data_IF_455050084375
#
_entry.id   IF_455050084375
#
_cell.length_a   1.000
_cell.length_b   1.000
_cell.length_c   1.000
_cell.angle_alpha   90.00
_cell.angle_beta   90.00
_cell.angle_gamma   90.00
#
_symmetry.space_group_name_H-M   'P 1'
#
loop_
_entity.id
_entity.type
_entity.pdbx_description
1 polymer ?
#
# COMPACT_ATOMS: atom_id res chain seq x y z
N UNK A 1 11.18 -18.27 16.17
CA UNK A 1 9.97 -17.87 17.39
C UNK A 1 9.66 -17.03 15.97
N UNK A 2 8.10 -17.01 15.75
CA UNK A 2 7.16 -16.41 14.73
C UNK A 2 5.91 -16.01 15.45
N UNK A 3 5.73 -14.20 15.25
CA UNK A 3 4.45 -13.94 15.53
C UNK A 3 3.10 -14.24 14.92
N UNK A 4 3.71 -14.84 13.60
CA UNK A 4 2.68 -15.65 12.44
C UNK A 4 1.92 -16.75 13.19
N UNK A 5 0.83 -16.86 13.00
CA UNK A 5 0.60 -18.39 13.05
C UNK A 5 0.46 -18.49 11.89
N UNK A 6 0.25 -20.67 11.98
CA UNK A 6 0.70 -21.26 10.73
C UNK A 6 -0.07 -20.87 9.89
N UNK A 7 0.42 -21.03 8.66
CA UNK A 7 -0.44 -20.78 7.35
C UNK A 7 -1.12 -21.17 6.82
N UNK A 8 -1.68 -22.73 7.68
CA UNK A 8 -2.53 -23.89 7.34
C UNK A 8 -3.71 -23.74 8.32
N UNK A 9 -3.16 -22.53 9.51
CA UNK A 9 -4.35 -22.50 10.51
C UNK A 9 -5.65 -21.90 9.67
N UNK A 10 -6.55 -22.10 9.68
CA UNK A 10 -8.21 -22.28 9.00
C UNK A 10 -8.80 -20.87 9.59
N UNK A 11 -8.44 -20.35 10.24
CA UNK A 11 -9.09 -19.25 10.66
C UNK A 11 -8.33 -17.56 10.88
N UNK A 12 -6.69 -17.70 11.29
CA UNK A 12 -6.00 -16.83 11.40
C UNK A 12 -4.27 -17.01 10.53
N UNK A 13 -4.98 -17.97 9.44
CA UNK A 13 -3.43 -18.63 8.99
C UNK A 13 -2.78 -17.16 8.33
N UNK A 14 -1.33 -17.41 8.95
CA UNK A 14 -0.59 -16.52 8.62
C UNK A 14 -0.88 -15.20 8.78
N UNK A 15 -1.11 -14.86 9.80
CA UNK A 15 -1.87 -12.98 10.41
C UNK A 15 -0.54 -12.77 11.61
N UNK A 16 -0.13 -11.91 11.66
CA UNK A 16 0.39 -11.73 12.86
C UNK A 16 -0.26 -11.43 14.29
N UNK A 17 -0.07 -11.81 15.66
CA UNK A 17 -0.42 -12.22 16.68
C UNK A 17 -1.01 -10.17 16.98
N UNK A 18 -1.95 -10.62 17.34
CA UNK A 18 -2.89 -8.87 17.44
C UNK A 18 -3.21 -8.61 16.03
N UNK A 19 -2.78 -8.73 14.71
CA UNK A 19 -3.29 -8.04 13.79
C UNK A 19 -2.31 -6.04 13.71
N UNK A 20 -1.64 -6.35 13.94
CA UNK A 20 -0.26 -5.09 14.22
C UNK A 20 -0.77 -4.05 13.07
N UNK A 21 -1.51 -2.77 13.56
CA UNK A 21 -1.10 -1.84 12.99
C UNK A 21 -0.03 -1.10 12.19
N UNK A 22 -0.08 -0.79 10.60
CA UNK A 22 -1.25 -0.50 9.64
C UNK A 22 -1.75 -2.40 9.14
N UNK A 23 -2.76 -2.35 9.58
CA UNK A 23 -3.38 -3.06 8.24
C UNK A 23 -4.03 -2.81 6.81
N UNK A 24 -3.83 -2.87 5.82
CA UNK A 24 -4.01 -2.28 4.79
C UNK A 24 -5.87 -3.03 3.97
N UNK A 25 -6.06 -2.00 3.59
CA UNK A 25 -7.17 -2.51 2.60
C UNK A 25 -8.46 -3.02 3.11
N UNK A 26 -9.37 -3.76 2.25
CA UNK A 26 -10.78 -4.66 2.80
C UNK A 26 -10.29 -5.77 3.14
N UNK A 27 -11.04 -6.24 4.51
CA UNK A 27 -11.07 -7.28 5.04
C UNK A 27 -10.64 -8.40 3.85
N UNK A 28 -10.98 -8.31 2.92
CA UNK A 28 -10.83 -9.86 1.96
C UNK A 28 -9.65 -9.71 1.44
N UNK A 29 -9.07 -9.08 1.15
CA UNK A 29 -7.61 -8.53 1.15
C UNK A 29 -6.48 -9.18 2.11
N UNK A 30 -7.37 -9.83 3.31
CA UNK A 30 -6.40 -10.25 4.40
C UNK A 30 -4.60 -9.85 4.76
N UNK A 31 -4.22 -8.24 4.55
CA UNK A 31 -3.19 -7.83 4.51
C UNK A 31 -3.01 -7.98 6.39
N UNK A 32 -1.59 -8.63 6.61
CA UNK A 32 -1.58 -9.49 7.91
C UNK A 32 -0.99 -8.68 8.68
N UNK A 33 -1.22 -7.49 8.87
CA UNK A 33 -0.76 -5.92 9.52
C UNK A 33 0.67 -5.88 9.65
N UNK A 34 1.36 -4.53 10.31
CA UNK A 34 2.72 -4.40 9.85
C UNK A 34 3.48 -4.60 11.25
N UNK A 35 4.18 -5.81 12.06
CA UNK A 35 4.65 -5.84 13.25
C UNK A 35 5.56 -5.09 13.83
N UNK A 36 6.70 -4.53 12.81
CA UNK A 36 8.16 -4.34 12.43
C UNK A 36 7.56 -2.81 11.23
N UNK A 37 7.73 -1.74 11.82
CA UNK A 37 7.88 -0.54 10.43
C UNK A 37 9.72 -0.50 10.26
N UNK A 38 9.84 0.13 8.84
CA UNK A 38 10.52 0.07 8.25
C UNK A 38 11.58 -1.09 8.15
N UNK A 39 10.69 -2.09 7.74
CA UNK A 39 10.95 -3.10 7.44
C UNK A 39 11.08 -3.45 5.81
N UNK A 40 12.19 -3.47 5.18
CA UNK A 40 12.12 -3.89 3.94
C UNK A 40 12.16 -4.82 3.04
N UNK A 41 12.55 -5.98 4.23
CA UNK A 41 13.08 -7.68 3.65
C UNK A 41 11.71 -8.41 3.57
N UNK A 42 10.13 -8.03 3.35
CA UNK A 42 9.35 -8.82 3.66
C UNK A 42 8.85 -7.96 2.06
N UNK A 43 7.98 -8.74 1.37
CA UNK A 43 7.09 -8.69 1.09
C UNK A 43 5.85 -7.58 1.68
N UNK A 44 5.18 -6.55 0.96
CA UNK A 44 4.07 -5.91 1.50
C UNK A 44 2.71 -6.76 2.35
N UNK A 45 2.25 -7.25 1.51
CA UNK A 45 1.47 -8.66 1.81
C UNK A 45 1.89 -9.58 2.83
N UNK A 46 3.46 -9.69 3.47
CA UNK A 46 3.83 -10.20 4.25
C UNK A 46 4.70 -9.33 5.17
N UNK A 47 3.58 -8.29 5.50
CA UNK A 47 3.95 -6.87 6.66
C UNK A 47 5.21 -6.24 6.47
N UNK A 48 6.15 -6.25 5.43
CA UNK A 48 6.77 -5.31 5.35
C UNK A 48 6.61 -3.84 4.86
N UNK A 49 7.03 -3.10 5.20
CA UNK A 49 6.67 -1.41 5.36
C UNK A 49 7.80 -0.71 5.83
N UNK A 50 8.31 -0.56 4.46
CA UNK A 50 9.47 0.67 4.17
C UNK A 50 9.08 2.32 4.67
N UNK A 51 9.81 3.16 4.95
CA UNK A 51 9.71 4.56 4.86
C UNK A 51 8.62 4.88 3.25
N UNK A 52 7.11 5.57 3.99
CA UNK A 52 6.65 6.15 3.12
C UNK A 52 6.12 7.45 3.44
N UNK A 53 6.54 8.52 1.59
CA UNK A 53 6.39 10.09 2.11
C UNK A 53 4.87 10.41 2.58
N UNK A 54 4.74 11.34 3.33
CA UNK A 54 3.86 12.15 3.62
C UNK A 54 3.49 13.01 3.21
N UNK A 55 4.53 13.82 3.59
CA UNK A 55 4.81 15.68 3.65
C UNK A 55 5.03 16.03 1.78
N UNK A 56 4.91 15.20 0.80
CA UNK A 56 5.07 15.31 -0.38
C UNK A 56 6.19 14.44 -1.01
N UNK A 57 7.18 15.04 -2.08
CA UNK A 57 7.95 14.09 -2.45
C UNK A 57 9.80 15.03 -2.87
N UNK A 58 9.27 16.38 -2.32
CA UNK A 58 11.10 17.21 -2.79
C UNK A 58 10.71 18.16 -1.38
N UNK A 59 12.05 18.88 -0.93
CA UNK A 59 11.90 20.05 -0.69
C UNK A 59 13.43 20.75 -0.56
N UNK A 60 13.46 21.48 -1.11
CA UNK A 60 14.49 22.67 -1.24
C UNK A 60 15.21 22.32 -2.52
N UNK A 61 15.10 21.10 -3.98
CA UNK A 61 15.40 20.84 -4.62
C UNK A 61 15.93 19.11 -4.55
N UNK A 62 15.65 18.86 -2.87
CA UNK A 62 16.13 17.64 -1.74
C UNK A 62 15.03 16.83 -2.29
N UNK A 63 15.06 15.36 -2.66
CA UNK A 63 13.99 14.09 -2.36
C UNK A 63 14.01 13.95 -0.95
N UNK A 64 12.44 14.02 -1.21
CA UNK A 64 12.15 13.62 0.28
C UNK A 64 11.88 11.48 0.67
N UNK A 65 11.92 11.20 -0.91
CA UNK A 65 11.86 9.89 -0.71
C UNK A 65 13.05 9.16 -0.11
N UNK A 66 12.75 7.74 0.62
CA UNK A 66 13.49 6.91 0.78
C UNK A 66 14.31 6.52 -0.46
N UNK A 67 15.17 6.52 -0.89
CA UNK A 67 16.00 5.99 -2.14
C UNK A 67 16.77 4.83 -2.01
N UNK A 68 16.43 3.93 -2.39
CA UNK A 68 16.70 2.72 -2.12
C UNK A 68 16.45 1.72 -1.18
N UNK A 69 15.09 1.99 -0.58
CA UNK A 69 14.24 1.42 0.31
C UNK A 69 12.63 1.16 0.23
N UNK A 70 13.02 0.04 -0.27
CA UNK A 70 11.65 -0.67 -1.23
C UNK A 70 11.47 -2.14 -0.49
N UNK A 71 10.15 -2.55 -0.25
CA UNK A 71 9.79 -4.26 -0.19
C UNK A 71 10.82 -5.04 -0.71
N UNK A 72 11.08 -6.69 -0.46
CA UNK A 72 11.06 -7.07 -1.42
C UNK A 72 10.02 -7.46 -2.53
N UNK A 73 10.35 -7.30 -3.71
CA UNK A 73 9.44 -7.83 -5.39
C UNK A 73 8.55 -6.57 -5.10
N UNK A 74 8.86 -5.42 -4.71
CA UNK A 74 8.68 -4.34 -5.48
C UNK A 74 9.00 -3.44 -6.64
N UNK A 75 7.98 -3.31 -7.73
CA UNK A 75 8.31 -2.73 -8.95
C UNK A 75 8.99 -0.80 -8.52
N UNK A 76 8.81 -0.80 -7.53
CA UNK A 76 9.25 0.57 -7.37
C UNK A 76 10.53 0.49 -6.26
N UNK A 77 11.44 1.30 -6.71
CA UNK A 77 12.65 1.00 -6.10
C UNK A 77 13.40 2.16 -5.40
N UNK A 78 12.99 3.16 -5.75
CA UNK A 78 13.41 4.50 -4.98
C UNK A 78 12.99 5.35 -4.12
N UNK A 79 12.15 4.56 -3.36
CA UNK A 79 10.94 4.96 -2.06
C UNK A 79 10.07 5.15 -2.85
N UNK A 80 8.86 5.08 -1.69
CA UNK A 80 7.50 5.63 -2.21
C UNK A 80 6.49 6.71 -2.13
N UNK A 81 6.15 7.26 -3.23
CA UNK A 81 5.35 8.52 -3.38
C UNK A 81 4.12 8.46 -2.51
N UNK A 82 3.04 9.32 -1.92
CA UNK A 82 1.86 8.74 -1.60
C UNK A 82 0.93 8.39 -2.99
N UNK A 83 0.30 7.11 -2.99
CA UNK A 83 0.02 7.09 -3.42
C UNK A 83 -1.57 7.41 -3.77
N UNK A 84 -1.47 8.09 -5.18
CA UNK A 84 -2.80 9.01 -5.83
C UNK A 84 -3.23 8.44 -7.12
N UNK A 85 -5.11 8.99 -7.81
CA UNK A 85 -4.45 7.92 -8.99
C UNK A 85 -4.18 9.08 -9.85
N UNK A 86 -3.48 9.85 -9.70
CA UNK A 86 -2.45 10.74 -10.70
C UNK A 86 -1.16 10.26 -10.72
N UNK A 87 -0.66 9.13 -9.57
CA UNK A 87 0.18 8.25 -9.60
C UNK A 87 0.12 6.94 -10.27
N UNK A 88 -0.40 6.39 -9.99
CA UNK A 88 -1.56 5.25 -10.57
C UNK A 88 -1.17 5.46 -12.32
N UNK A 89 -2.00 6.47 -12.65
CA UNK A 89 -1.75 6.96 -14.54
C UNK A 89 -0.42 6.60 -14.56
N UNK A 90 0.45 7.61 -14.01
CA UNK A 90 1.96 7.59 -14.29
C UNK A 90 2.42 6.13 -14.79
N UNK A 91 2.34 5.65 -13.77
CA UNK A 91 2.65 4.20 -13.21
C UNK A 91 1.94 3.10 -14.64
N UNK A 92 0.75 3.59 -14.55
CA UNK A 92 0.13 2.48 -15.71
C UNK A 92 -0.75 1.65 -14.84
N UNK A 93 -0.73 1.51 -13.36
CA UNK A 93 -0.91 0.83 -12.87
C UNK A 93 -2.95 1.34 -12.29
N UNK A 94 -3.41 2.08 -13.12
CA UNK A 94 -4.91 2.26 -12.99
C UNK A 94 -5.70 1.38 -14.07
N UNK A 95 -4.72 0.81 -14.66
CA UNK A 95 -5.65 -0.29 -15.62
C UNK A 95 -5.57 -1.56 -14.74
N UNK A 96 -5.41 -2.00 -13.39
CA UNK A 96 -5.21 -3.14 -12.60
C UNK A 96 -6.80 -2.48 -11.42
N UNK A 97 -7.29 -1.45 -11.72
CA UNK A 97 -8.53 -0.84 -11.07
C UNK A 97 -9.56 -2.32 -11.66
N UNK A 98 -11.19 -2.61 -10.78
CA UNK A 98 -11.82 -2.96 -10.87
C UNK A 98 -13.29 -1.76 -11.50
N UNK A 99 -13.38 -2.37 -12.60
CA UNK A 99 -14.74 -1.39 -12.92
C UNK A 99 -15.37 -0.22 -12.09
N UNK A 100 -15.88 -1.36 -11.02
CA UNK A 100 -16.64 -1.19 -10.12
C UNK A 100 -15.77 -0.09 -8.71
N UNK A 101 -14.44 -0.06 -8.78
CA UNK A 101 -13.69 0.80 -7.83
C UNK A 101 -13.47 1.60 -8.81
N UNK A 102 -13.37 1.40 -10.08
CA UNK A 102 -12.68 3.19 -10.96
C UNK A 102 -14.06 3.86 -10.84
N UNK A 103 -15.40 3.20 -10.56
CA UNK A 103 -16.58 4.09 -10.72
C UNK A 103 -16.76 4.47 -9.40
N UNK A 104 -16.84 4.20 -8.63
CA UNK A 104 -16.54 4.89 -7.02
C UNK A 104 -15.48 5.73 -6.65
N UNK A 105 -14.69 5.79 -7.36
CA UNK A 105 -13.30 7.03 -7.26
C UNK A 105 -14.07 8.17 -7.76
N UNK A 106 -14.24 8.06 -9.33
CA UNK A 106 -14.74 8.77 -10.15
C UNK A 106 -15.54 9.71 -9.57
N UNK A 107 -16.40 9.20 -8.38
CA UNK A 107 -17.39 10.42 -7.56
C UNK A 107 -16.60 10.61 -6.68
N UNK A 108 -15.57 10.59 -5.95
CA UNK A 108 -14.90 11.70 -5.52
C UNK A 108 -14.16 12.83 -5.91
N UNK A 109 -14.74 13.88 -4.70
CA UNK A 109 -14.38 15.32 -4.98
C UNK A 109 -13.98 16.16 -7.08
N UNK A 110 -13.66 16.71 -6.97
CA UNK A 110 -13.66 17.50 -8.40
C UNK A 110 -12.19 17.41 -8.92
N UNK A 111 -11.60 16.02 -8.61
CA UNK A 111 -10.38 16.21 -9.39
C UNK A 111 -9.97 14.70 -8.78
N UNK A 112 -10.42 13.41 -9.95
CA UNK A 112 -9.74 12.22 -9.65
C UNK A 112 -8.41 12.06 -9.00
N UNK A 113 -7.28 12.70 -9.75
CA UNK A 113 -6.30 12.74 -9.83
C UNK A 113 -5.73 12.52 -8.54
N UNK A 114 -6.32 13.65 -7.54
CA UNK A 114 -5.94 13.62 -6.39
C UNK A 114 -6.55 13.31 -5.27
N UNK A 115 -7.77 12.02 -5.71
CA UNK A 115 -8.41 11.04 -4.92
C UNK A 115 -6.58 9.90 -4.55
N UNK A 116 -6.82 9.79 -3.37
CA UNK A 116 -5.42 8.91 -2.59
C UNK A 116 -5.78 8.25 -1.83
N UNK A 117 -4.88 6.76 -1.61
CA UNK A 117 -5.10 5.85 -0.90
C UNK A 117 -6.30 6.10 -0.03
N UNK A 118 -5.92 6.96 0.97
CA UNK A 118 -6.85 7.46 1.99
C UNK A 118 -8.51 7.88 1.65
N UNK A 119 -8.89 8.74 0.93
CA UNK A 119 -9.84 9.46 0.84
C UNK A 119 -10.92 8.58 -0.46
N UNK A 120 -10.17 7.33 -1.06
CA UNK A 120 -10.66 6.17 -1.90
C UNK A 120 -11.24 5.23 -1.20
N UNK A 121 -12.36 5.97 -1.44
CA UNK A 121 -13.81 4.56 -0.72
C UNK A 121 -13.79 3.49 -1.01
N UNK A 122 -13.67 3.09 -2.64
CA UNK A 122 -14.09 2.01 -2.89
C UNK A 122 -12.32 0.65 -2.26
N UNK A 123 -11.40 1.20 -1.95
CA UNK A 123 -10.22 0.62 -1.58
C UNK A 123 -9.46 -0.27 -2.90
N UNK A 124 -9.49 0.29 -4.01
CA UNK A 124 -9.03 -0.39 -5.07
C UNK A 124 -7.61 0.29 -5.00
N UNK A 125 -7.32 1.60 -4.72
CA UNK A 125 -5.84 2.00 -4.84
C UNK A 125 -4.95 0.92 -3.86
N UNK A 126 -5.48 1.18 -2.88
CA UNK A 126 -4.71 0.25 -1.80
C UNK A 126 -4.75 -1.30 -2.41
N UNK A 127 -5.79 -1.94 -2.94
CA UNK A 127 -5.53 -2.92 -3.05
C UNK A 127 -4.54 -3.29 -4.61
N UNK A 128 -4.15 -2.56 -5.45
CA UNK A 128 -3.50 -2.42 -6.29
C UNK A 128 -1.88 -1.92 -6.05
N UNK A 129 -1.47 -1.24 -4.87
CA UNK A 129 -0.98 -0.69 -5.05
C UNK A 129 0.26 -1.71 -4.13
N UNK A 130 -0.62 -2.73 -3.40
CA UNK A 130 -0.22 -3.89 -2.35
C UNK A 130 -0.04 -5.19 -3.22
N UNK A 131 -0.21 -5.14 -4.21
CA UNK A 131 0.03 -6.24 -5.05
C UNK A 131 1.67 -6.81 -5.62
#
# INVERSE_FOLDING_TARGET
VTLRAPKDDPEVGGDYYGLPWPCWGKPELRHPGTPNLYNPNLHVMDGGSPFRARFGVERNGQTLLAEGSYTKGSELTDGYPEFTMAVLKKLGWDADLMPEELSMIEKIGSDIGKVSWSTDLSGGIQRVVLS
#
